data_IF_129109748060
#
_entry.id   IF_129109748060
#
_cell.length_a   1.000
_cell.length_b   1.000
_cell.length_c   1.000
_cell.angle_alpha   90.00
_cell.angle_beta   90.00
_cell.angle_gamma   90.00
#
_symmetry.space_group_name_H-M   'P 1'
#
loop_
_entity.id
_entity.type
_entity.pdbx_description
1 polymer ?
#
# COMPACT_ATOMS: atom_id res chain seq x y z
N UNK A 1 -25.73 4.27 -37.53
CA UNK A 1 -24.71 2.36 -37.24
C UNK A 1 -23.51 3.71 -36.98
N UNK A 2 -23.10 5.05 -36.31
CA UNK A 2 -22.34 5.30 -35.42
C UNK A 2 -22.21 5.58 -34.33
N UNK A 3 -23.41 5.46 -33.05
CA UNK A 3 -23.47 5.75 -32.42
C UNK A 3 -23.82 4.36 -31.23
N UNK A 4 -23.73 3.09 -31.78
CA UNK A 4 -23.17 2.03 -31.04
C UNK A 4 -21.80 2.63 -30.30
N UNK A 5 -21.05 2.52 -30.94
CA UNK A 5 -19.47 2.57 -30.63
C UNK A 5 -19.15 4.02 -29.32
N UNK A 6 -19.98 4.46 -29.34
CA UNK A 6 -20.54 5.67 -28.24
C UNK A 6 -20.91 5.35 -26.60
N UNK A 7 -21.79 4.20 -26.94
CA UNK A 7 -22.11 3.79 -25.66
C UNK A 7 -21.60 2.68 -24.87
N UNK A 8 -20.42 1.76 -25.67
CA UNK A 8 -19.56 1.12 -24.69
C UNK A 8 -18.11 1.79 -24.04
N UNK A 9 -18.20 2.83 -23.93
CA UNK A 9 -16.92 3.97 -23.19
C UNK A 9 -17.24 4.38 -21.89
N UNK A 10 -17.76 3.98 -21.15
CA UNK A 10 -19.20 4.43 -20.32
C UNK A 10 -19.33 3.40 -19.29
N UNK A 11 -18.59 2.07 -19.32
CA UNK A 11 -18.14 1.65 -18.21
C UNK A 11 -17.07 1.99 -17.15
N UNK A 12 -17.47 3.12 -16.15
CA UNK A 12 -16.06 4.02 -15.57
C UNK A 12 -16.06 2.80 -14.56
N UNK A 13 -14.80 2.57 -14.46
CA UNK A 13 -14.00 1.44 -13.95
C UNK A 13 -14.36 2.21 -12.38
N UNK A 14 -14.95 1.81 -11.43
CA UNK A 14 -15.15 2.33 -9.99
C UNK A 14 -13.89 1.18 -9.27
N UNK A 15 -13.07 2.06 -9.81
CA UNK A 15 -11.41 1.46 -8.88
C UNK A 15 -12.31 2.41 -7.58
N UNK A 16 -12.20 0.93 -6.37
CA UNK A 16 -11.92 0.65 -5.18
C UNK A 16 -11.03 1.91 -4.75
N UNK A 17 -10.60 3.44 -4.35
CA UNK A 17 -9.60 3.99 -3.64
C UNK A 17 -9.00 3.46 -2.36
N UNK A 18 -8.03 2.58 -2.71
CA UNK A 18 -7.50 1.71 -1.22
C UNK A 18 -6.42 1.97 -1.31
N UNK A 19 -5.34 1.90 -0.18
CA UNK A 19 -4.04 2.16 -0.53
C UNK A 19 -3.10 0.66 -0.85
N UNK A 20 -2.29 1.52 -1.43
CA UNK A 20 -1.19 0.43 -2.65
C UNK A 20 -0.19 -0.01 -1.49
N UNK A 21 -0.60 -1.02 -0.46
CA UNK A 21 0.50 -1.66 -0.26
C UNK A 21 1.06 -1.95 -0.56
N UNK A 22 2.65 -1.75 -0.39
CA UNK A 22 3.92 -2.98 -0.77
C UNK A 22 4.70 -3.41 0.15
N UNK A 23 5.35 -4.08 -0.42
CA UNK A 23 6.37 -5.06 0.42
C UNK A 23 7.61 -3.57 0.82
N UNK A 24 9.01 -4.10 1.57
CA UNK A 24 9.90 -3.37 1.48
C UNK A 24 10.62 -3.14 0.91
N UNK A 25 11.02 -4.34 0.30
CA UNK A 25 11.72 -4.75 -1.05
C UNK A 25 11.26 -4.05 -2.13
N UNK A 26 9.81 -3.69 -2.74
CA UNK A 26 9.13 -2.78 -3.67
C UNK A 26 9.33 -1.51 -3.39
N UNK A 27 9.07 -1.52 -2.04
CA UNK A 27 9.40 0.23 -1.34
C UNK A 27 10.67 0.79 -2.01
N UNK A 28 11.56 -0.07 -1.20
CA UNK A 28 13.05 0.20 -1.47
C UNK A 28 13.52 0.25 -3.09
N UNK A 29 13.00 -0.46 -4.22
CA UNK A 29 13.26 -0.40 -5.13
C UNK A 29 12.53 0.91 -5.84
N UNK A 30 11.31 1.31 -5.58
CA UNK A 30 10.88 2.45 -6.28
C UNK A 30 11.72 3.43 -5.59
N UNK A 31 11.70 3.47 -4.12
CA UNK A 31 12.61 5.07 -3.84
C UNK A 31 13.45 5.34 -4.40
N UNK A 32 14.50 3.71 -4.85
CA UNK A 32 15.75 3.82 -5.63
C UNK A 32 15.44 5.17 -7.25
N UNK A 33 14.22 4.48 -7.54
CA UNK A 33 13.52 4.90 -8.85
C UNK A 33 13.49 6.50 -9.11
N UNK A 34 12.20 7.03 -7.86
CA UNK A 34 12.18 7.86 -7.73
C UNK A 34 11.30 8.42 -6.22
N UNK A 35 12.74 9.12 -5.28
CA UNK A 35 12.63 9.52 -4.01
C UNK A 35 11.47 9.89 -3.34
N UNK A 36 10.60 9.05 -2.63
CA UNK A 36 9.78 9.58 -1.42
C UNK A 36 9.52 8.54 -0.56
N UNK A 37 8.83 9.31 0.61
CA UNK A 37 9.31 8.78 1.96
C UNK A 37 8.39 7.16 1.80
N UNK A 38 8.69 6.46 2.74
CA UNK A 38 8.41 5.48 2.65
C UNK A 38 6.84 5.53 4.07
N UNK A 39 5.47 5.52 3.97
CA UNK A 39 4.99 5.31 5.17
C UNK A 39 4.96 3.73 5.61
N UNK A 40 5.85 2.94 6.90
CA UNK A 40 5.16 2.09 7.20
C UNK A 40 4.20 1.79 8.55
N UNK A 41 3.37 0.98 7.74
CA UNK A 41 2.49 0.52 8.66
C UNK A 41 2.69 -0.57 9.48
N UNK A 42 3.24 -1.11 10.73
CA UNK A 42 3.75 -2.22 11.19
C UNK A 42 2.12 -2.95 12.43
N UNK A 43 2.10 -4.19 12.19
CA UNK A 43 0.89 -4.66 12.11
C UNK A 43 1.05 -6.20 12.76
N UNK A 44 0.23 -6.80 13.21
CA UNK A 44 0.28 -8.11 13.57
C UNK A 44 -1.21 -8.67 13.85
N UNK A 45 -1.42 -10.18 13.47
CA UNK A 45 -2.75 -10.76 12.92
C UNK A 45 -3.80 -10.60 14.01
N UNK A 46 -3.49 -10.32 15.21
CA UNK A 46 -4.10 -10.23 16.66
C UNK A 46 -3.89 -8.86 17.06
N UNK A 47 -3.61 -7.69 16.71
CA UNK A 47 -3.72 -6.43 16.93
C UNK A 47 -4.98 -5.69 16.30
N UNK A 48 -6.36 -6.10 17.48
CA UNK A 48 -7.71 -5.08 17.18
C UNK A 48 -7.37 -3.78 16.69
N UNK A 49 -6.54 -2.82 17.59
CA UNK A 49 -6.40 -1.59 17.43
C UNK A 49 -6.21 -1.14 15.83
N UNK A 50 -5.04 -2.02 15.18
CA UNK A 50 -4.62 -2.08 13.71
C UNK A 50 -5.73 -2.51 12.58
N UNK A 51 -6.44 -3.36 13.21
CA UNK A 51 -7.97 -3.32 11.91
C UNK A 51 -8.72 -2.23 12.56
N UNK A 52 -8.73 -1.59 13.32
CA UNK A 52 -9.74 -0.41 13.88
C UNK A 52 -8.88 0.81 12.94
N UNK A 53 -7.80 0.92 13.11
CA UNK A 53 -7.07 1.78 12.00
C UNK A 53 -7.10 1.32 10.46
N UNK A 54 -7.38 0.32 10.10
CA UNK A 54 -7.61 -0.29 8.49
C UNK A 54 -9.22 0.70 8.41
N UNK A 55 -10.42 0.00 9.26
CA UNK A 55 -11.44 0.59 8.73
C UNK A 55 -11.77 1.77 8.80
N UNK A 56 -11.16 2.57 9.93
CA UNK A 56 -11.81 4.05 10.29
C UNK A 56 -10.50 4.93 9.48
N UNK A 57 -9.49 4.73 9.19
CA UNK A 57 -8.06 5.70 8.28
C UNK A 57 -7.81 4.99 6.99
N UNK A 58 -7.14 4.03 6.40
CA UNK A 58 -6.47 3.29 5.74
C UNK A 58 -7.69 2.99 4.16
N UNK A 59 -8.90 2.75 4.55
CA UNK A 59 -10.03 2.72 4.05
C UNK A 59 -10.72 3.62 3.22
N UNK A 60 -10.56 4.84 4.14
CA UNK A 60 -11.30 6.09 3.53
C UNK A 60 -10.67 6.57 2.47
N UNK A 61 -10.95 6.44 1.42
CA UNK A 61 -10.90 7.02 -0.25
C UNK A 61 -9.72 8.18 -0.10
N UNK A 62 -10.35 8.96 0.54
CA UNK A 62 -9.64 10.18 0.35
C UNK A 62 -8.04 10.49 1.06
N UNK A 63 -8.06 9.74 2.25
CA UNK A 63 -6.42 9.29 2.92
C UNK A 63 -5.93 8.51 1.77
N UNK A 64 -6.33 7.26 1.71
CA UNK A 64 -5.94 5.89 0.64
C UNK A 64 -5.43 7.18 -0.68
N UNK A 65 -6.02 8.07 -1.25
CA UNK A 65 -5.67 8.94 -1.64
C UNK A 65 -4.08 9.39 -1.80
N UNK A 66 -4.50 10.61 -0.64
CA UNK A 66 -3.20 10.94 -0.35
C UNK A 66 -1.76 10.12 0.29
N UNK A 67 -2.19 9.02 0.66
CA UNK A 67 -0.97 8.17 0.98
C UNK A 67 -0.49 7.70 -0.26
N UNK A 68 -1.22 7.03 -1.45
CA UNK A 68 -0.95 6.90 -2.70
C UNK A 68 -0.24 7.91 -3.02
N UNK A 69 -0.82 8.94 -3.25
CA UNK A 69 0.01 10.50 -3.93
C UNK A 69 1.54 10.73 -2.95
N UNK A 70 1.41 10.52 -2.18
CA UNK A 70 2.52 11.39 -1.30
C UNK A 70 3.66 9.96 -0.83
N UNK A 71 3.88 8.99 -0.60
CA UNK A 71 4.53 8.19 0.50
C UNK A 71 4.54 6.88 -0.87
N UNK A 72 5.64 5.78 -0.44
CA UNK A 72 5.46 4.68 -0.70
C UNK A 72 4.81 3.99 0.39
N UNK A 73 3.66 3.23 0.95
CA UNK A 73 2.79 2.68 1.72
C UNK A 73 3.72 1.22 1.64
N UNK A 74 4.42 1.17 3.18
CA UNK A 74 4.15 -0.53 3.39
C UNK A 74 3.97 -0.95 4.42
N UNK A 75 2.66 -2.15 4.33
CA UNK A 75 2.33 -2.90 5.22
C UNK A 75 3.11 -4.10 6.13
N UNK A 76 3.43 -4.02 7.12
CA UNK A 76 5.20 -4.93 7.53
C UNK A 76 4.52 -5.94 8.77
N UNK A 77 4.35 -7.01 8.50
CA UNK A 77 4.24 -7.98 10.35
C UNK A 77 4.98 -8.07 11.02
N UNK A 78 5.01 -7.71 11.95
CA UNK A 78 5.78 -7.23 13.21
C UNK A 78 6.15 -8.42 13.88
N UNK A 79 5.33 -9.67 13.47
CA UNK A 79 5.56 -11.63 13.84
C UNK A 79 5.98 -12.33 12.49
N UNK A 80 5.78 -11.52 11.79
CA UNK A 80 5.92 -12.57 10.47
C UNK A 80 7.34 -12.69 9.97
N UNK A 81 7.89 -13.77 9.27
CA UNK A 81 9.32 -14.16 8.74
C UNK A 81 9.26 -13.95 7.61
N UNK A 82 9.46 -12.33 7.22
CA UNK A 82 9.79 -12.07 6.40
C UNK A 82 11.58 -11.10 6.49
N UNK A 83 11.84 -11.44 5.00
CA UNK A 83 12.94 -10.79 5.61
C UNK A 83 13.52 -9.47 4.53
N UNK A 84 13.85 -8.97 4.63
CA UNK A 84 14.27 -7.47 3.97
C UNK A 84 15.58 -7.25 3.49
N UNK A 85 16.28 -6.42 2.59
CA UNK A 85 17.07 -6.85 2.45
C UNK A 85 17.72 -5.03 2.13
N UNK A 86 18.10 -4.56 3.61
CA UNK A 86 18.46 -3.16 3.59
C UNK A 86 19.80 -2.94 3.87
N UNK A 87 20.58 -2.06 3.30
CA UNK A 87 22.04 -1.60 3.06
C UNK A 87 23.01 -2.34 3.25
N UNK A 88 22.82 -3.32 2.48
CA UNK A 88 23.51 -4.71 2.20
C UNK A 88 23.09 -5.89 3.84
N UNK A 89 22.08 -5.27 4.86
CA UNK A 89 22.10 -6.49 5.79
C UNK A 89 20.39 -6.70 5.39
N UNK A 90 20.63 -8.44 6.17
CA UNK A 90 19.38 -8.92 5.90
C UNK A 90 18.41 -8.86 7.43
N UNK A 91 17.62 -7.68 7.47
CA UNK A 91 16.70 -7.60 8.52
C UNK A 91 15.38 -8.51 8.48
N UNK A 92 15.22 -9.41 9.55
CA UNK A 92 14.22 -10.02 9.92
C UNK A 92 13.66 -10.02 11.41
N UNK A 93 12.66 -10.24 11.74
CA UNK A 93 11.70 -10.22 12.86
C UNK A 93 12.40 -11.32 13.56
N UNK A 94 13.14 -11.26 14.60
CA UNK A 94 13.75 -12.07 15.59
C UNK A 94 12.80 -12.37 16.23
N UNK A 95 12.13 -13.30 16.52
CA UNK A 95 10.98 -13.49 17.66
C UNK A 95 11.87 -13.41 19.40
#
# INVERSE_FOLDING_TARGET
MKWMFVMMLLIGSFATAQVNWMTMDEALAAQKKEPRKILLKAYTEWCTNCKWMDKYAFDKPEIAAFINENYYPVKFDAEGTEVINYKGGLLMVTR
#
